data_IF_645942271159
#
_entry.id   IF_645942271159
#
_cell.length_a   1.000
_cell.length_b   1.000
_cell.length_c   1.000
_cell.angle_alpha   90.00
_cell.angle_beta   90.00
_cell.angle_gamma   90.00
#
_symmetry.space_group_name_H-M   'P 1'
#
loop_
_entity.id
_entity.type
_entity.pdbx_description
1 polymer ?
#
# COMPACT_ATOMS: atom_id res chain seq x y z
N UNK A 1 -6.79 -20.73 10.44
CA UNK A 1 -7.64 -20.01 10.54
C UNK A 1 -7.04 -19.10 8.86
N UNK A 2 -7.89 -18.87 8.67
CA UNK A 2 -7.70 -17.63 7.28
C UNK A 2 -8.26 -16.52 8.36
N UNK A 3 -7.14 -15.34 7.63
CA UNK A 3 -8.02 -13.84 7.85
C UNK A 3 -7.59 -12.92 6.75
N UNK A 4 -8.54 -12.31 6.32
CA UNK A 4 -8.51 -11.36 5.50
C UNK A 4 -8.70 -9.75 5.20
N UNK A 5 -8.06 -9.11 3.89
CA UNK A 5 -8.79 -7.69 4.23
C UNK A 5 -8.86 -7.59 2.43
N UNK A 6 -9.73 -6.13 2.35
CA UNK A 6 -10.23 -6.17 1.20
C UNK A 6 -10.31 -4.63 0.93
N UNK A 7 -9.12 -3.88 -0.05
CA UNK A 7 -9.63 -2.01 -0.45
C UNK A 7 -9.83 -2.07 -1.81
N UNK A 8 -10.11 -0.44 -1.63
CA UNK A 8 -10.19 -0.48 -3.23
C UNK A 8 -9.53 1.61 -3.52
N UNK A 9 -8.81 1.38 -4.52
CA UNK A 9 -8.64 3.01 -4.57
C UNK A 9 -8.40 3.14 -6.01
N UNK A 10 -9.21 4.13 -6.35
CA UNK A 10 -9.48 4.43 -7.79
C UNK A 10 -9.67 3.38 -8.85
N UNK A 11 -9.52 2.47 -9.54
CA UNK A 11 -10.17 1.50 -10.65
C UNK A 11 -9.10 0.60 -9.97
N UNK A 12 -8.53 0.16 -8.68
CA UNK A 12 -7.64 -0.96 -8.44
C UNK A 12 -8.55 -1.16 -6.95
N UNK A 13 -9.10 -2.90 -6.96
CA UNK A 13 -9.60 -3.72 -6.09
C UNK A 13 -8.69 -4.24 -6.01
N UNK A 14 -8.52 -4.19 -4.08
CA UNK A 14 -6.80 -5.15 -3.97
C UNK A 14 -7.80 -6.10 -2.66
N UNK A 15 -7.23 -7.30 -2.52
CA UNK A 15 -7.78 -8.72 -1.70
C UNK A 15 -6.66 -9.25 -1.27
N UNK A 16 -6.29 -9.30 0.26
CA UNK A 16 -5.21 -9.91 0.56
C UNK A 16 -5.73 -11.08 1.86
N UNK A 17 -5.56 -12.47 1.95
CA UNK A 17 -5.91 -13.40 2.84
C UNK A 17 -3.61 -13.68 3.39
N UNK A 18 -4.13 -14.30 4.34
CA UNK A 18 -2.88 -15.40 5.10
C UNK A 18 -3.93 -16.39 6.22
N UNK A 19 -3.06 -17.04 5.56
CA UNK A 19 -3.27 -18.82 6.68
C UNK A 19 -2.49 -18.96 7.99
N UNK A 20 -3.14 -19.13 8.90
CA UNK A 20 -1.82 -19.44 10.41
C UNK A 20 -2.63 -19.69 11.64
N UNK A 21 -2.23 -19.23 12.83
CA UNK A 21 -2.82 -19.23 13.97
C UNK A 21 -3.40 -17.99 14.30
N UNK A 22 -4.74 -18.38 14.87
CA UNK A 22 -5.78 -17.25 14.94
C UNK A 22 -5.10 -15.69 15.32
N UNK A 23 -4.25 -15.85 16.93
CA UNK A 23 -3.53 -14.71 16.60
C UNK A 23 -2.67 -13.85 15.37
N UNK A 24 -2.01 -14.75 14.61
CA UNK A 24 -1.43 -14.28 13.64
C UNK A 24 -1.94 -13.99 12.38
N UNK A 25 -3.27 -14.09 12.46
CA UNK A 25 -4.02 -13.66 10.94
C UNK A 25 -5.33 -12.59 11.24
N UNK A 26 -5.15 -12.11 12.43
CA UNK A 26 -6.35 -11.22 12.71
C UNK A 26 -6.01 -9.46 12.29
N UNK A 27 -4.86 -9.45 12.26
CA UNK A 27 -3.57 -8.04 12.19
C UNK A 27 -3.27 -8.21 10.65
N UNK A 28 -4.19 -8.10 9.74
CA UNK A 28 -3.46 -7.88 8.27
C UNK A 28 -4.30 -6.90 7.98
N UNK A 29 -3.73 -5.80 6.47
CA UNK A 29 -4.18 -4.72 6.05
C UNK A 29 -3.66 -4.66 4.63
N UNK A 30 -4.45 -4.00 3.95
CA UNK A 30 -3.72 -3.41 2.59
C UNK A 30 -4.24 -1.83 2.44
N UNK A 31 -2.58 -1.19 2.32
CA UNK A 31 -2.92 0.06 1.48
C UNK A 31 -2.62 0.12 0.00
N UNK A 32 -3.15 1.02 -0.55
CA UNK A 32 -2.91 1.10 -2.13
C UNK A 32 -3.24 3.01 -2.37
N UNK A 33 -2.42 3.61 -2.91
CA UNK A 33 -1.80 4.54 -3.67
C UNK A 33 -2.07 4.94 -4.47
N UNK A 34 -2.61 5.79 -5.52
CA UNK A 34 -2.26 6.22 -7.15
C UNK A 34 -1.34 7.09 -6.60
N UNK A 35 -0.14 6.72 -7.46
CA UNK A 35 0.86 7.35 -8.09
C UNK A 35 0.25 8.34 -8.84
N UNK A 36 -0.66 9.46 -8.74
CA UNK A 36 -1.16 10.84 -9.26
C UNK A 36 -1.52 11.77 -8.49
N UNK A 37 -0.68 13.04 -8.98
CA UNK A 37 -1.67 13.89 -7.83
C UNK A 37 -3.21 14.47 -7.81
N UNK A 38 -3.11 15.29 -6.68
CA UNK A 38 -5.07 15.25 -6.80
C UNK A 38 -4.79 16.43 -5.98
N UNK A 39 -5.75 17.64 -6.88
CA UNK A 39 -6.19 17.59 -7.85
C UNK A 39 -5.29 17.88 -8.99
N UNK A 40 -6.20 17.11 -10.17
CA UNK A 40 -5.53 17.17 -11.56
C UNK A 40 -4.82 18.29 -11.87
N UNK A 41 -3.72 18.36 -12.56
CA UNK A 41 -3.06 19.78 -12.97
C UNK A 41 -2.21 20.38 -11.67
N UNK A 42 -2.49 19.93 -10.23
CA UNK A 42 -2.00 20.52 -9.48
C UNK A 42 -0.17 19.83 -9.50
N UNK A 43 0.56 20.62 -9.12
CA UNK A 43 2.56 20.33 -9.19
C UNK A 43 2.38 19.37 -7.97
N UNK A 44 3.92 18.96 -8.24
CA UNK A 44 3.73 17.46 -7.44
C UNK A 44 4.52 18.05 -6.06
N UNK A 45 5.08 19.44 -6.30
CA UNK A 45 5.76 19.71 -4.52
C UNK A 45 4.43 20.23 -3.61
N UNK A 46 2.84 21.27 -4.73
CA UNK A 46 1.65 21.70 -3.92
C UNK A 46 1.10 19.90 -3.57
N UNK A 47 1.26 19.06 -4.01
CA UNK A 47 0.77 17.58 -3.76
C UNK A 47 1.48 17.91 -2.45
N UNK A 48 2.85 17.17 -2.29
CA UNK A 48 3.93 16.82 -1.01
C UNK A 48 3.14 17.57 -0.30
N UNK A 49 3.36 18.89 -0.27
CA UNK A 49 2.82 19.88 0.43
C UNK A 49 1.63 19.61 1.56
N UNK A 50 0.63 19.70 0.71
CA UNK A 50 -1.12 19.19 1.07
C UNK A 50 -0.81 17.92 1.70
N UNK A 51 -0.17 17.29 1.75
CA UNK A 51 0.43 16.10 2.63
C UNK A 51 1.13 15.83 4.10
N UNK A 52 1.84 17.06 3.92
CA UNK A 52 2.97 17.28 4.90
C UNK A 52 2.23 16.80 6.10
N UNK A 53 1.16 17.20 6.59
CA UNK A 53 0.80 16.99 7.85
C UNK A 53 0.54 15.43 8.57
N UNK A 54 0.56 14.20 7.43
CA UNK A 54 1.14 13.18 7.07
C UNK A 54 2.02 12.55 7.45
N UNK A 55 2.65 13.57 7.09
CA UNK A 55 4.41 12.64 7.09
C UNK A 55 5.35 13.24 8.41
N UNK A 56 5.99 12.15 8.45
CA UNK A 56 7.28 13.08 10.01
C UNK A 56 8.52 13.54 9.01
N UNK A 57 8.98 14.57 9.93
CA UNK A 57 10.34 15.26 9.44
C UNK A 57 11.41 14.48 8.28
N UNK A 58 11.62 13.01 9.19
CA UNK A 58 12.28 12.05 7.95
C UNK A 58 11.94 12.11 6.84
N UNK A 59 10.66 11.64 6.79
CA UNK A 59 9.71 10.85 5.62
C UNK A 59 9.83 12.45 4.73
N UNK A 60 10.01 13.27 4.99
CA UNK A 60 9.30 14.23 4.09
C UNK A 60 10.64 14.71 3.89
N UNK A 61 12.38 14.43 4.58
CA UNK A 61 13.54 14.37 4.42
C UNK A 61 13.78 13.60 2.93
N UNK A 62 13.26 12.20 3.10
CA UNK A 62 13.25 11.39 2.11
C UNK A 62 13.18 11.69 1.34
N UNK A 63 11.65 12.06 0.66
CA UNK A 63 10.77 12.45 -0.09
C UNK A 63 11.46 13.36 -1.12
N UNK A 64 12.17 14.77 0.00
CA UNK A 64 11.85 16.17 -1.12
C UNK A 64 13.63 15.82 -1.12
N UNK A 65 15.02 15.09 -0.88
CA UNK A 65 15.78 14.43 -1.11
C UNK A 65 16.32 14.39 -2.74
N UNK A 66 15.26 13.69 -3.25
CA UNK A 66 15.13 13.50 -4.75
C UNK A 66 14.64 14.72 -5.98
N UNK A 67 15.27 14.20 -6.93
CA UNK A 67 14.94 15.65 -7.74
C UNK A 67 14.04 15.48 -9.41
N UNK A 68 13.31 14.52 -9.28
CA UNK A 68 12.59 13.71 -9.99
C UNK A 68 11.21 13.73 -9.37
N UNK A 69 10.30 14.48 -10.02
CA UNK A 69 8.88 14.58 -10.04
C UNK A 69 8.03 13.45 -9.63
N UNK A 70 8.30 12.43 -10.90
CA UNK A 70 7.96 10.65 -11.11
C UNK A 70 8.38 10.28 -9.28
N UNK A 71 9.76 9.91 -9.07
CA UNK A 71 10.36 9.65 -8.06
C UNK A 71 10.19 10.22 -6.82
N UNK A 72 9.38 11.63 -6.25
CA UNK A 72 8.86 12.06 -5.38
C UNK A 72 7.65 11.66 -5.22
N UNK A 73 6.76 12.08 -6.19
CA UNK A 73 5.06 10.94 -6.19
C UNK A 73 5.00 9.30 -5.71
N UNK A 74 5.81 8.82 -5.96
CA UNK A 74 6.23 7.17 -6.02
C UNK A 74 6.48 7.08 -4.49
N UNK A 75 7.62 8.37 -3.99
CA UNK A 75 7.84 7.64 -2.77
C UNK A 75 6.94 8.09 -1.68
N UNK A 76 5.81 8.82 -2.11
CA UNK A 76 4.92 9.62 -1.14
C UNK A 76 4.01 8.53 -1.03
N UNK A 77 3.51 8.05 -2.27
CA UNK A 77 2.20 7.53 -2.24
C UNK A 77 3.20 6.23 -1.65
N UNK A 78 4.04 5.86 -1.93
CA UNK A 78 4.55 4.44 -1.13
C UNK A 78 4.53 4.35 0.40
N UNK A 79 4.99 5.92 1.19
CA UNK A 79 4.31 6.37 2.60
C UNK A 79 3.32 6.53 3.12
N UNK A 80 2.54 6.90 2.22
CA UNK A 80 1.15 6.87 2.16
C UNK A 80 0.22 5.19 2.35
N UNK A 81 0.42 4.48 1.35
CA UNK A 81 -0.03 3.12 1.38
C UNK A 81 1.06 2.55 2.31
N UNK A 82 1.93 2.79 2.71
CA UNK A 82 2.44 1.99 3.91
C UNK A 82 1.29 2.10 5.19
N UNK A 83 1.53 3.21 5.78
CA UNK A 83 0.54 3.84 6.73
C UNK A 83 -0.73 3.18 6.94
N UNK A 84 -1.31 3.57 5.56
CA UNK A 84 -3.10 2.84 5.39
C UNK A 84 -2.74 1.49 5.86
N UNK A 85 -1.74 0.52 5.25
CA UNK A 85 -1.78 -0.65 5.36
C UNK A 85 -1.75 -1.05 7.01
N UNK A 86 -1.11 -0.53 7.69
CA UNK A 86 -0.70 -0.39 9.16
C UNK A 86 -2.09 -0.21 9.91
N UNK A 87 -2.54 0.58 9.80
CA UNK A 87 -3.89 1.23 10.43
C UNK A 87 -4.81 0.21 10.51
N UNK A 88 -5.34 0.18 8.71
CA UNK A 88 -5.78 -0.84 8.88
C UNK A 88 -6.02 -2.45 9.34
N UNK A 89 -4.53 -2.68 9.54
CA UNK A 89 -4.14 -3.86 9.69
C UNK A 89 -4.34 -4.06 11.39
N UNK A 90 -4.19 -2.98 12.32
CA UNK A 90 -4.05 -2.60 13.48
C UNK A 90 -5.87 -2.64 14.25
N UNK A 91 -7.13 -2.12 12.79
CA UNK A 91 -8.18 -1.78 13.07
C UNK A 91 -8.49 -0.61 13.64
N UNK A 92 -7.43 0.22 13.69
CA UNK A 92 -8.14 1.46 14.53
C UNK A 92 -9.03 2.58 12.99
N UNK A 93 -9.74 3.19 14.01
CA UNK A 93 -11.16 3.79 13.07
C UNK A 93 -10.12 4.95 12.46
N UNK A 94 -11.00 5.60 11.10
CA UNK A 94 -10.89 6.74 10.47
C UNK A 94 -10.45 8.24 11.43
N UNK A 95 -9.66 9.16 10.94
CA UNK A 95 -8.93 9.93 11.90
C UNK A 95 -7.72 9.79 12.27
N UNK A 96 -7.47 8.21 12.36
CA UNK A 96 -5.66 8.44 12.80
C UNK A 96 -4.74 9.30 12.15
N UNK A 97 -3.74 10.10 12.98
CA UNK A 97 -2.84 10.92 12.89
C UNK A 97 -1.37 10.11 12.35
N UNK A 98 -1.54 10.09 11.06
CA UNK A 98 -0.34 9.98 10.11
C UNK A 98 1.10 10.04 10.83
N UNK A 99 1.12 11.03 11.30
CA UNK A 99 2.17 11.81 11.88
C UNK A 99 2.69 11.42 12.99
N UNK A 100 2.09 10.10 13.98
CA UNK A 100 2.65 9.22 14.92
C UNK A 100 3.14 8.36 14.39
N UNK A 101 3.13 7.69 13.15
CA UNK A 101 4.26 6.65 12.37
C UNK A 101 5.33 7.47 11.74
N UNK A 102 6.24 7.09 11.91
CA UNK A 102 7.51 6.75 11.20
C UNK A 102 7.73 5.51 10.36
N UNK A 103 7.77 5.47 9.09
CA UNK A 103 8.67 4.36 7.77
C UNK A 103 9.78 4.95 7.26
N UNK A 104 10.75 4.66 7.96
CA UNK A 104 12.21 4.45 7.61
C UNK A 104 12.38 3.76 6.34
N UNK A 105 12.17 4.00 4.96
CA UNK A 105 12.26 2.78 4.16
C UNK A 105 12.92 2.60 3.40
N UNK A 106 14.34 3.26 3.43
CA UNK A 106 15.76 2.98 3.15
C UNK A 106 16.44 2.27 3.95
N UNK A 107 16.53 2.67 5.35
CA UNK A 107 16.73 1.67 6.20
C UNK A 107 15.65 0.41 6.81
N UNK A 108 14.84 0.45 6.45
CA UNK A 108 13.83 -0.72 6.62
C UNK A 108 13.19 -0.48 8.23
N UNK A 109 13.25 0.13 8.60
CA UNK A 109 12.75 0.48 10.10
C UNK A 109 11.22 1.62 10.16
N UNK A 110 10.48 0.71 11.12
CA UNK A 110 9.56 1.42 11.33
C UNK A 110 8.99 1.52 12.78
N UNK A 111 8.39 3.02 13.09
CA UNK A 111 7.96 3.29 14.51
C UNK A 111 6.82 3.72 14.59
N UNK A 112 6.18 3.76 15.82
CA UNK A 112 4.54 4.82 16.17
C UNK A 112 4.82 4.82 17.53
N UNK A 113 4.72 6.41 17.86
CA UNK A 113 4.69 6.72 18.86
C UNK A 113 6.02 6.71 19.80
N UNK A 114 7.74 6.56 18.62
CA UNK A 114 8.32 6.35 19.15
C UNK A 114 8.93 4.66 19.46
N UNK A 115 7.60 3.76 19.39
CA UNK A 115 8.37 2.10 19.77
C UNK A 115 8.73 1.82 18.43
N UNK A 116 9.36 0.86 18.19
CA UNK A 116 9.71 -0.07 17.40
C UNK A 116 8.50 -0.91 16.96
N UNK A 117 8.18 -0.63 15.70
CA UNK A 117 7.07 -2.05 15.03
C UNK A 117 7.32 -3.53 15.24
N UNK A 118 8.13 -3.87 16.15
CA UNK A 118 8.14 -5.36 16.03
C UNK A 118 7.00 -5.95 15.58
N UNK A 119 7.47 -7.32 14.94
CA UNK A 119 6.32 -8.50 14.51
C UNK A 119 5.51 -8.17 13.16
N UNK A 120 6.01 -7.00 12.63
CA UNK A 120 5.28 -6.92 11.81
C UNK A 120 6.20 -7.02 10.32
N UNK A 121 5.16 -7.49 9.08
CA UNK A 121 5.82 -7.71 7.96
C UNK A 121 5.18 -6.79 7.10
N UNK A 122 6.00 -5.77 6.06
CA UNK A 122 5.57 -5.17 5.19
C UNK A 122 6.10 -5.81 3.86
N UNK A 123 5.10 -5.64 2.90
CA UNK A 123 4.83 -6.29 1.36
C UNK A 123 4.87 -5.19 0.26
N UNK A 124 5.71 -5.05 -0.47
CA UNK A 124 5.20 -3.62 -0.83
C UNK A 124 5.80 -3.80 -2.78
N UNK A 125 4.99 -3.10 -3.47
CA UNK A 125 5.02 -3.99 -4.57
C UNK A 125 4.10 -2.50 -5.58
N UNK A 126 4.43 -2.47 -6.70
CA UNK A 126 4.10 -1.58 -7.82
C UNK A 126 3.03 -2.36 -8.82
N UNK A 127 1.59 -1.50 -8.97
CA UNK A 127 0.92 -2.21 -9.69
C UNK A 127 0.39 -1.15 -10.91
N UNK A 128 0.56 -1.42 -12.50
CA UNK A 128 -0.04 -0.61 -13.52
C UNK A 128 -1.66 -1.63 -14.15
N UNK A 129 -1.66 -0.65 -14.33
CA UNK A 129 -3.41 -0.81 -14.58
C UNK A 129 -3.79 0.17 -16.19
N UNK A 130 -4.48 -0.43 -17.42
CA UNK A 130 -4.89 0.50 -18.48
C UNK A 130 -6.15 0.53 -18.05
N UNK A 131 -6.72 1.51 -17.76
CA UNK A 131 -8.16 1.44 -17.56
C UNK A 131 -9.24 2.17 -18.93
N UNK A 132 -10.06 1.66 -19.28
CA UNK A 132 -11.17 2.23 -20.34
C UNK A 132 -11.63 3.55 -19.61
N UNK A 133 -11.41 4.68 -19.69
CA UNK A 133 -12.21 6.13 -19.68
C UNK A 133 -13.14 6.44 -20.59
N UNK A 134 -14.30 6.54 -20.97
CA UNK A 134 -14.95 6.57 -22.32
C UNK A 134 -14.11 6.14 -23.60
N UNK A 135 -13.93 6.80 -24.46
CA UNK A 135 -12.83 6.14 -26.03
C UNK A 135 -10.93 6.56 -25.65
N UNK A 136 -10.74 6.43 -24.65
CA UNK A 136 -9.33 6.42 -24.41
C UNK A 136 -8.69 5.66 -23.34
N UNK A 137 -7.78 4.62 -23.63
CA UNK A 137 -7.20 4.13 -22.78
C UNK A 137 -6.24 4.66 -21.47
N UNK A 138 -6.13 5.18 -20.12
CA UNK A 138 -5.51 5.84 -19.65
C UNK A 138 -4.52 4.86 -18.43
N UNK A 139 -3.90 5.18 -18.68
CA UNK A 139 -2.73 4.03 -17.72
C UNK A 139 -2.56 4.39 -16.15
N UNK A 140 -2.97 3.84 -15.24
CA UNK A 140 -3.35 4.39 -14.05
C UNK A 140 -1.82 3.24 -13.37
N UNK A 141 -1.16 4.17 -12.45
CA UNK A 141 -0.05 3.63 -11.60
C UNK A 141 -0.70 3.48 -9.87
N UNK A 142 0.21 2.03 -9.22
CA UNK A 142 -0.25 1.99 -7.88
C UNK A 142 0.58 1.59 -7.46
N UNK A 143 0.96 2.70 -6.17
CA UNK A 143 2.09 1.81 -4.62
C UNK A 143 1.07 0.89 -4.03
N UNK A 144 1.34 0.03 -3.53
CA UNK A 144 0.64 -1.42 -3.13
C UNK A 144 1.10 -2.03 -1.53
N UNK A 145 0.69 -1.87 -0.83
CA UNK A 145 1.58 -2.48 0.46
C UNK A 145 0.43 -2.87 1.36
N UNK A 146 1.47 -4.36 2.12
CA UNK A 146 0.24 -5.19 2.61
C UNK A 146 1.03 -5.09 4.13
N UNK A 147 0.32 -4.79 5.60
CA UNK A 147 0.86 -4.93 6.65
C UNK A 147 0.03 -6.41 7.43
N UNK A 148 1.10 -7.56 7.67
CA UNK A 148 0.63 -8.38 8.60
C UNK A 148 1.36 -8.35 9.99
N UNK A 149 1.17 -9.00 10.78
CA UNK A 149 1.66 -9.26 12.10
C UNK A 149 1.98 -10.85 12.21
N UNK A 150 3.79 -11.47 11.93
CA UNK A 150 4.03 -12.35 12.44
C UNK A 150 4.67 -12.77 13.81
N UNK A 151 4.87 -11.37 14.38
CA UNK A 151 5.95 -11.88 16.12
C UNK A 151 6.99 -12.56 16.16
N UNK A 152 7.88 -11.69 14.75
CA UNK A 152 9.20 -11.68 14.57
C UNK A 152 9.50 -10.68 15.59
N UNK A 153 11.03 -10.68 15.78
CA UNK A 153 11.97 -9.42 16.59
C UNK A 153 12.13 -8.17 16.13
N UNK A 154 11.81 -7.78 14.98
CA UNK A 154 12.13 -7.20 14.18
C UNK A 154 10.95 -6.57 13.29
N UNK A 155 10.65 -5.93 12.36
CA UNK A 155 10.06 -5.27 11.34
C UNK A 155 10.88 -6.10 10.04
N UNK A 156 9.74 -6.38 9.45
CA UNK A 156 10.39 -7.02 7.81
C UNK A 156 9.74 -6.02 6.84
N UNK A 157 10.49 -5.56 5.96
CA UNK A 157 9.72 -4.98 4.40
C UNK A 157 10.57 -5.80 3.57
N UNK A 158 9.77 -5.99 2.40
CA UNK A 158 9.86 -7.16 1.66
C UNK A 158 9.56 -5.98 0.06
N UNK A 159 10.26 -5.76 -0.58
CA UNK A 159 9.95 -5.47 -2.09
C UNK A 159 10.13 -6.28 -3.32
N UNK A 160 8.81 -6.25 -3.76
CA UNK A 160 8.64 -6.95 -5.07
C UNK A 160 9.11 -5.97 -6.14
N UNK A 161 10.33 -6.06 -7.08
CA UNK A 161 10.22 -5.62 -7.96
C UNK A 161 9.95 -6.01 -9.28
N UNK A 162 10.04 -7.28 -9.50
CA UNK A 162 9.90 -7.87 -10.79
C UNK A 162 8.42 -8.47 -10.76
N UNK A 163 7.91 -9.08 -12.11
CA UNK A 163 6.94 -9.83 -12.34
C UNK A 163 6.62 -11.00 -11.57
N UNK A 164 7.94 -11.85 -11.90
CA UNK A 164 8.21 -12.72 -11.32
C UNK A 164 8.67 -13.18 -9.79
N UNK A 165 9.07 -12.25 -9.61
CA UNK A 165 8.99 -12.17 -7.86
C UNK A 165 7.34 -11.79 -7.55
N UNK A 166 6.60 -10.97 -8.26
CA UNK A 166 5.56 -10.16 -7.95
C UNK A 166 4.29 -11.86 -7.83
N UNK A 167 4.58 -12.67 -9.15
CA UNK A 167 3.62 -13.67 -9.32
C UNK A 167 3.66 -14.85 -8.11
N UNK A 168 4.28 -15.48 -7.82
CA UNK A 168 4.87 -16.32 -6.48
C UNK A 168 3.67 -15.65 -5.48
N UNK A 169 3.36 -14.20 -5.01
CA UNK A 169 2.10 -14.06 -4.29
C UNK A 169 1.11 -13.39 -4.72
N UNK A 170 1.20 -12.22 -5.93
CA UNK A 170 0.01 -11.69 -6.13
C UNK A 170 -0.62 -12.26 -7.52
N UNK A 171 -1.72 -12.40 -7.32
CA UNK A 171 -2.56 -12.92 -8.79
C UNK A 171 -3.10 -11.59 -9.51
N UNK A 172 -2.94 -11.57 -10.38
CA UNK A 172 -3.88 -10.55 -11.04
C UNK A 172 -5.07 -11.19 -11.79
N UNK A 173 -6.22 -10.85 -11.22
CA UNK A 173 -7.79 -10.85 -11.90
C UNK A 173 -8.60 -10.17 -12.60
N UNK A 174 -8.90 -10.12 -13.54
CA UNK A 174 -10.12 -9.12 -14.46
C UNK A 174 -11.76 -9.11 -14.06
N UNK A 175 -11.96 -8.39 -14.71
CA UNK A 175 -13.87 -8.79 -14.75
C UNK A 175 -14.18 -10.25 -15.08
N UNK A 176 -13.63 -10.09 -16.61
CA UNK A 176 -13.77 -11.71 -17.54
C UNK A 176 -13.27 -12.94 -17.12
N UNK A 177 -12.14 -12.55 -16.11
CA UNK A 177 -12.18 -13.67 -15.41
C UNK A 177 -13.09 -14.42 -14.07
N UNK A 178 -13.44 -13.37 -13.63
CA UNK A 178 -14.67 -13.48 -12.20
C UNK A 178 -15.64 -14.12 -12.64
N UNK A 179 -16.08 -13.18 -13.95
CA UNK A 179 -17.44 -13.39 -14.73
C UNK A 179 -17.68 -15.30 -15.62
N UNK A 180 -16.03 -15.65 -15.80
CA UNK A 180 -16.44 -17.03 -16.37
C UNK A 180 -16.54 -18.42 -15.14
N UNK A 181 -16.22 -17.80 -13.88
CA UNK A 181 -16.19 -18.62 -12.54
C UNK A 181 -17.83 -18.11 -12.26
N UNK A 182 -18.32 -17.85 -12.41
CA UNK A 182 -19.80 -17.07 -11.75
C UNK A 182 -20.83 -18.60 -11.94
N UNK A 183 -20.91 -18.85 -13.40
CA UNK A 183 -21.39 -20.23 -13.37
C UNK A 183 -20.85 -21.67 -12.58
N UNK A 184 -19.68 -21.59 -12.13
CA UNK A 184 -19.43 -22.79 -11.29
C UNK A 184 -19.80 -22.46 -9.81
N UNK A 185 -19.97 -21.59 -9.00
CA UNK A 185 -20.23 -20.95 -7.87
C UNK A 185 -22.22 -20.95 -7.40
N UNK A 186 -22.68 -21.57 -8.88
CA UNK A 186 -24.09 -21.83 -8.83
C UNK A 186 -24.57 -22.69 -8.57
N UNK A 187 -23.50 -24.10 -8.76
CA UNK A 187 -23.57 -25.66 -8.78
C UNK A 187 -23.10 -25.78 -6.94
#
# INVERSE_FOLDING_TARGET
>A
MIGYHSGFEGSLCSMIMVQGNKHRVVNIGIGTKQVAVEPRGASVEAYVESQSHKLTPLEMENITREKDDETILRRLSMNLAIKQAYIKAIGHPMGFDYSRLEFNIPEHTATGDGYPLTGWEFRIWRTGLGVARRDKLVKEEYECVVAFFRGSTNSRFVFYETTEQLSSWVQFINIDQMVKVIPKLTA
#
